data_IF_861659789427
#
_entry.id   IF_861659789427
#
_cell.length_a   1.000
_cell.length_b   1.000
_cell.length_c   1.000
_cell.angle_alpha   90.00
_cell.angle_beta   90.00
_cell.angle_gamma   90.00
#
_symmetry.space_group_name_H-M   'P 1'
#
loop_
_entity.id
_entity.type
_entity.pdbx_description
1 polymer ?
#
# COMPACT_ATOMS: atom_id res chain seq x y z
N UNK A 1 -31.38 5.86 2.41
CA UNK A 1 -30.48 6.92 3.46
C UNK A 1 -29.79 6.50 4.17
N UNK A 2 -29.68 4.90 4.92
CA UNK A 2 -29.04 3.76 5.56
C UNK A 2 -27.65 3.54 5.04
N UNK A 3 -27.90 3.23 3.83
CA UNK A 3 -26.46 2.65 2.80
C UNK A 3 -24.92 3.50 2.60
N UNK A 4 -25.47 4.41 2.77
CA UNK A 4 -23.61 5.67 2.61
C UNK A 4 -23.45 5.33 4.06
N UNK A 5 -24.05 5.43 5.14
CA UNK A 5 -23.35 6.14 6.65
C UNK A 5 -22.65 4.54 7.00
N UNK A 6 -23.35 3.01 6.30
CA UNK A 6 -22.61 2.12 6.68
C UNK A 6 -20.87 1.84 6.06
N UNK A 7 -20.79 2.18 4.90
CA UNK A 7 -19.64 2.63 3.94
C UNK A 7 -18.69 3.22 4.60
N UNK A 8 -19.06 4.18 5.00
CA UNK A 8 -18.16 5.68 5.53
C UNK A 8 -17.47 5.08 6.55
N UNK A 9 -18.59 4.18 8.20
CA UNK A 9 -17.85 3.77 9.09
C UNK A 9 -17.38 2.62 9.07
N UNK A 10 -17.44 1.51 7.94
CA UNK A 10 -16.47 0.91 7.53
C UNK A 10 -15.17 1.23 6.98
N UNK A 11 -14.96 1.83 6.41
CA UNK A 11 -13.69 2.69 6.01
C UNK A 11 -13.09 3.25 7.04
N UNK A 12 -13.73 3.83 7.97
CA UNK A 12 -13.06 4.62 9.29
C UNK A 12 -12.67 3.66 10.07
N UNK A 13 -13.14 2.50 10.11
CA UNK A 13 -12.80 1.38 11.16
C UNK A 13 -11.47 0.54 10.39
N UNK A 14 -11.22 0.45 9.22
CA UNK A 14 -10.25 -0.51 8.76
C UNK A 14 -8.73 0.56 8.53
N UNK A 15 -9.15 1.59 8.31
CA UNK A 15 -8.25 2.88 8.21
C UNK A 15 -7.54 3.24 9.53
N UNK A 16 -7.97 3.22 10.62
CA UNK A 16 -8.20 3.13 11.85
C UNK A 16 -7.12 1.76 12.24
N UNK A 17 -7.67 0.70 12.41
CA UNK A 17 -6.47 -0.81 12.16
C UNK A 17 -5.38 -0.47 11.50
N UNK A 18 -5.52 -0.06 10.41
CA UNK A 18 -4.39 0.02 9.27
C UNK A 18 -3.25 0.88 9.56
N UNK A 19 -3.53 2.15 10.57
CA UNK A 19 -2.62 3.36 11.19
C UNK A 19 -2.28 2.67 12.63
N UNK A 20 -3.05 2.37 13.26
CA UNK A 20 -2.83 1.57 14.83
C UNK A 20 -1.35 0.12 14.51
N UNK A 21 -1.79 -0.87 13.57
CA UNK A 21 -1.36 -1.68 13.15
C UNK A 21 0.38 -1.09 12.44
N UNK A 22 0.20 -0.34 11.65
CA UNK A 22 1.79 0.54 10.84
C UNK A 22 2.25 1.17 12.07
N UNK A 23 2.38 1.95 12.42
CA UNK A 23 2.69 2.65 13.94
C UNK A 23 2.74 1.08 14.98
N UNK A 24 2.16 0.56 15.52
CA UNK A 24 2.81 -0.48 16.12
C UNK A 24 4.07 -1.35 15.74
N UNK A 25 4.19 -1.49 14.23
CA UNK A 25 4.78 -2.09 13.48
C UNK A 25 6.22 -1.30 13.72
N UNK A 26 6.43 -0.13 13.10
CA UNK A 26 7.53 0.71 13.78
C UNK A 26 7.86 0.45 15.03
N UNK A 27 7.30 0.86 15.85
CA UNK A 27 7.68 0.88 17.15
C UNK A 27 8.59 -0.66 17.46
N UNK A 28 7.54 -1.54 17.03
CA UNK A 28 8.01 -2.81 17.71
C UNK A 28 9.11 -3.70 16.86
N UNK A 29 9.63 -3.18 15.77
CA UNK A 29 10.83 -3.53 14.80
C UNK A 29 11.70 -2.20 14.80
N UNK A 30 12.02 -1.37 15.05
CA UNK A 30 12.96 -0.62 15.14
C UNK A 30 13.89 -0.91 16.10
N UNK A 31 13.98 -0.99 17.46
CA UNK A 31 14.36 -1.26 18.37
C UNK A 31 15.67 -2.37 17.81
N UNK A 32 15.11 -3.50 17.21
CA UNK A 32 16.31 -4.56 16.90
C UNK A 32 17.06 -4.35 15.51
N UNK A 33 16.20 -2.94 14.64
CA UNK A 33 16.90 -2.49 13.79
C UNK A 33 18.11 -1.28 13.66
N UNK A 34 18.13 -0.60 15.05
CA UNK A 34 18.86 0.29 16.00
C UNK A 34 19.97 -0.55 16.52
N UNK A 35 19.93 -1.94 16.86
CA UNK A 35 21.00 -2.69 17.39
C UNK A 35 21.49 -3.20 16.15
N UNK A 36 21.04 -3.86 15.35
CA UNK A 36 21.70 -4.21 14.09
C UNK A 36 22.33 -3.36 13.14
N UNK A 37 22.10 -2.35 12.84
CA UNK A 37 22.65 -1.28 12.59
C UNK A 37 23.90 -0.64 13.28
N UNK A 38 23.80 -0.68 14.43
CA UNK A 38 24.75 -0.16 15.83
C UNK A 38 25.95 -1.68 15.50
N UNK A 39 25.77 -3.05 15.18
CA UNK A 39 26.52 -3.95 15.11
C UNK A 39 27.31 -3.68 14.01
N UNK A 40 27.38 -2.54 12.78
CA UNK A 40 27.45 -2.68 11.45
C UNK A 40 26.87 -2.78 10.16
N UNK A 41 25.33 -3.71 10.55
CA UNK A 41 24.52 -3.89 9.90
C UNK A 41 24.03 -2.27 8.60
N UNK A 42 23.85 -2.63 7.65
CA UNK A 42 23.39 -1.47 6.63
C UNK A 42 22.04 -1.88 6.05
N UNK A 43 20.96 -1.08 6.10
CA UNK A 43 19.73 -1.00 5.88
C UNK A 43 18.96 -1.05 4.65
N UNK A 44 19.99 -0.05 3.91
CA UNK A 44 19.63 0.50 2.98
C UNK A 44 20.32 -0.61 1.54
N UNK A 45 20.77 -1.47 2.03
CA UNK A 45 21.77 -2.48 1.54
C UNK A 45 20.70 -4.30 1.45
N UNK A 46 19.69 -4.08 1.11
CA UNK A 46 18.89 -5.82 0.81
C UNK A 46 19.93 -7.08 0.68
N UNK A 47 20.58 -6.86 0.38
CA UNK A 47 21.47 -8.28 0.47
C UNK A 47 22.20 -8.58 1.57
N UNK A 48 22.69 -7.76 2.32
CA UNK A 48 23.50 -7.66 3.89
C UNK A 48 22.33 -7.84 4.63
N UNK A 49 20.92 -7.19 4.87
CA UNK A 49 20.07 -7.31 5.51
C UNK A 49 19.55 -8.61 5.33
N UNK A 50 18.44 -9.08 4.04
CA UNK A 50 18.59 -10.88 3.69
C UNK A 50 19.57 -11.41 4.25
N UNK A 51 20.78 -11.23 4.09
CA UNK A 51 21.64 -12.59 4.05
C UNK A 51 22.27 -12.35 5.67
N UNK A 52 22.24 -11.36 6.60
CA UNK A 52 22.41 -11.62 7.86
C UNK A 52 21.22 -12.23 8.33
N UNK A 53 19.62 -12.08 8.14
CA UNK A 53 18.79 -12.98 8.76
C UNK A 53 18.75 -14.23 8.08
N UNK A 54 19.12 -14.71 7.26
CA UNK A 54 19.52 -15.97 6.86
C UNK A 54 20.69 -16.78 7.17
N UNK A 55 21.64 -15.90 8.10
CA UNK A 55 23.23 -16.59 8.74
C UNK A 55 22.59 -17.32 9.80
N UNK A 56 21.85 -17.36 10.44
CA UNK A 56 21.34 -18.08 11.74
C UNK A 56 21.14 -19.20 11.44
N UNK A 57 20.45 -19.69 10.15
CA UNK A 57 19.42 -20.90 9.65
C UNK A 57 18.31 -20.76 10.12
N UNK A 58 17.83 -22.29 10.01
CA UNK A 58 16.59 -22.34 10.58
C UNK A 58 15.11 -21.59 10.44
N UNK A 59 14.51 -21.04 11.22
CA UNK A 59 13.25 -20.50 11.49
C UNK A 59 13.58 -18.92 11.30
N UNK A 60 14.80 -17.99 11.47
CA UNK A 60 15.25 -17.12 10.71
C UNK A 60 15.17 -17.22 9.14
N UNK A 61 16.39 -17.72 9.11
CA UNK A 61 16.20 -18.26 7.70
C UNK A 61 15.19 -18.06 7.02
N UNK A 62 13.99 -19.10 7.22
CA UNK A 62 12.77 -19.07 6.87
C UNK A 62 12.14 -18.03 6.35
N UNK A 63 11.77 -16.93 7.90
CA UNK A 63 11.15 -15.87 7.90
C UNK A 63 11.88 -14.66 7.16
N UNK A 64 12.95 -14.86 6.75
CA UNK A 64 13.44 -13.52 5.77
C UNK A 64 13.30 -14.14 4.78
N UNK A 65 13.55 -15.04 3.86
CA UNK A 65 12.44 -15.89 2.88
C UNK A 65 11.43 -15.04 2.13
N UNK A 66 10.34 -15.98 3.39
CA UNK A 66 9.15 -15.61 3.06
C UNK A 66 9.22 -14.08 3.74
N UNK A 67 9.62 -13.12 3.82
CA UNK A 67 9.35 -11.56 3.90
C UNK A 67 10.07 -11.08 2.71
N UNK A 68 11.04 -11.84 1.95
CA UNK A 68 11.78 -11.24 0.88
C UNK A 68 10.81 -11.58 -0.19
N UNK A 69 10.02 -12.35 -0.31
CA UNK A 69 9.30 -12.71 -1.45
C UNK A 69 8.27 -11.74 -1.59
N UNK A 70 7.49 -11.78 -0.20
CA UNK A 70 6.65 -10.61 0.24
C UNK A 70 6.43 -9.53 -0.36
N UNK A 71 7.64 -9.11 0.31
CA UNK A 71 8.25 -7.60 -0.33
C UNK A 71 8.80 -7.88 -1.41
N UNK A 72 9.27 -8.12 -2.71
CA UNK A 72 9.34 -8.21 -4.28
C UNK A 72 7.88 -8.29 -4.57
N UNK A 73 7.21 -9.02 -4.67
CA UNK A 73 5.69 -8.74 -4.61
C UNK A 73 5.37 -7.58 -4.23
N UNK A 74 5.18 -6.98 -3.03
CA UNK A 74 4.48 -5.50 -2.69
C UNK A 74 5.48 -4.53 -4.05
N UNK A 75 6.27 -4.88 -3.72
CA UNK A 75 7.26 -3.50 -4.87
C UNK A 75 6.38 -3.41 -6.06
N UNK A 76 6.83 -4.67 -6.73
CA UNK A 76 5.82 -4.72 -8.42
C UNK A 76 4.58 -4.54 -7.88
N UNK A 77 3.57 -4.71 -6.91
CA UNK A 77 2.40 -4.28 -6.90
C UNK A 77 2.03 -2.73 -6.88
N UNK A 78 2.62 -2.40 -5.87
CA UNK A 78 2.67 -0.92 -5.58
C UNK A 78 2.99 -0.23 -7.10
N UNK A 79 4.24 -0.52 -7.56
CA UNK A 79 4.52 0.08 -8.92
C UNK A 79 3.45 0.31 -10.10
N UNK A 80 2.65 -1.39 -9.94
CA UNK A 80 2.10 -1.23 -11.36
C UNK A 80 0.57 -0.52 -10.67
N UNK A 81 0.20 -0.74 -9.73
CA UNK A 81 -1.47 -0.53 -9.14
C UNK A 81 -1.48 1.12 -9.05
N UNK A 82 -0.96 1.96 -8.56
CA UNK A 82 0.24 3.19 -8.76
C UNK A 82 0.03 3.99 -10.05
N UNK A 83 0.16 3.17 -11.09
CA UNK A 83 0.11 4.03 -12.24
C UNK A 83 -1.28 3.28 -12.97
N UNK A 84 -1.66 2.15 -12.75
CA UNK A 84 -3.08 1.61 -13.31
C UNK A 84 -4.17 2.43 -12.44
N UNK A 85 -4.03 2.62 -11.24
CA UNK A 85 -5.19 3.54 -10.85
C UNK A 85 -5.13 5.11 -10.56
N UNK A 86 -4.09 5.64 -11.59
CA UNK A 86 -3.60 7.16 -11.94
C UNK A 86 -3.14 8.25 -11.30
N UNK A 87 -2.62 7.08 -10.01
CA UNK A 87 -2.16 8.25 -8.51
C UNK A 87 -0.50 8.86 -8.82
N UNK A 88 0.02 8.09 -9.84
CA UNK A 88 0.95 8.38 -10.95
C UNK A 88 2.69 7.94 -9.92
N UNK A 89 3.14 7.21 -10.92
CA UNK A 89 4.70 6.52 -10.78
C UNK A 89 5.14 6.98 -9.56
N UNK A 90 5.55 8.43 -9.41
CA UNK A 90 5.86 9.12 -8.73
C UNK A 90 5.69 8.57 -6.76
N UNK A 91 4.53 8.39 -6.83
CA UNK A 91 3.92 7.88 -5.37
C UNK A 91 4.36 6.40 -5.14
N UNK A 92 3.95 5.76 -6.49
CA UNK A 92 4.96 4.18 -6.36
C UNK A 92 6.22 4.19 -6.00
N UNK A 93 7.09 5.00 -6.29
CA UNK A 93 8.21 4.85 -5.56
C UNK A 93 8.45 5.67 -4.50
N UNK A 94 7.77 6.10 -4.26
CA UNK A 94 8.13 6.87 -2.65
C UNK A 94 7.43 5.65 -1.35
N UNK A 95 6.42 4.91 -2.44
CA UNK A 95 6.03 3.65 -1.06
C UNK A 95 6.97 2.15 -1.40
N UNK A 96 7.81 2.58 -2.27
CA UNK A 96 9.16 1.20 -2.71
C UNK A 96 10.12 1.65 -1.74
N UNK A 97 10.21 3.33 -1.66
CA UNK A 97 11.49 3.74 -0.89
C UNK A 97 11.03 3.78 0.88
N UNK A 98 9.86 3.85 0.66
CA UNK A 98 9.09 3.74 2.43
C UNK A 98 9.67 2.61 3.08
N UNK A 99 9.17 1.26 1.79
CA UNK A 99 9.19 -0.59 2.20
C UNK A 99 10.69 -0.93 2.38
N UNK A 100 11.81 -0.04 2.01
CA UNK A 100 13.14 -0.44 2.85
C UNK A 100 13.56 -0.13 3.99
N UNK A 101 13.03 1.33 4.65
CA UNK A 101 12.38 1.22 6.08
C UNK A 101 11.69 0.27 6.88
N UNK A 102 10.64 -0.14 6.61
CA UNK A 102 9.79 -1.69 6.97
C UNK A 102 8.63 -1.36 6.15
N UNK A 103 8.79 -2.89 5.39
CA UNK A 103 7.18 -3.32 4.95
C UNK A 103 5.78 -3.51 5.24
N UNK A 104 6.09 -4.15 6.94
CA UNK A 104 5.16 -3.87 7.38
C UNK A 104 4.40 -2.95 8.33
N UNK A 105 5.16 -1.63 7.42
CA UNK A 105 4.64 -0.40 7.95
C UNK A 105 4.02 0.31 6.54
N UNK A 106 5.05 0.22 5.64
CA UNK A 106 4.82 0.82 4.05
C UNK A 106 3.57 0.05 3.62
N UNK A 107 3.06 -0.64 4.03
CA UNK A 107 2.00 -1.57 3.20
C UNK A 107 0.42 -0.92 4.10
N UNK A 108 0.38 -0.97 5.23
CA UNK A 108 -0.81 -0.24 5.87
C UNK A 108 -0.87 1.50 5.47
N UNK A 109 -0.10 1.79 5.56
CA UNK A 109 0.34 3.32 4.72
C UNK A 109 -0.30 3.33 3.12
N UNK A 110 0.10 2.40 2.39
CA UNK A 110 -0.40 2.72 0.79
C UNK A 110 -1.73 1.95 1.04
N UNK A 111 -2.30 1.17 1.52
CA UNK A 111 -3.95 0.92 1.62
C UNK A 111 -4.75 2.20 1.87
N UNK A 112 -4.32 2.87 3.16
CA UNK A 112 -5.18 4.07 3.28
C UNK A 112 -5.01 5.30 2.22
N UNK A 113 -3.69 4.73 1.68
CA UNK A 113 -3.40 6.12 0.23
C UNK A 113 -4.06 5.88 -0.55
N UNK A 114 -3.98 4.65 -0.99
CA UNK A 114 -4.75 3.87 -2.40
C UNK A 114 -6.62 3.85 -2.08
N UNK A 115 -7.50 4.07 -1.06
CA UNK A 115 -8.10 3.81 -0.42
C UNK A 115 -8.81 5.57 -0.68
N UNK A 116 -8.05 6.03 -0.27
CA UNK A 116 -8.67 8.08 -0.04
C UNK A 116 -8.62 8.21 -1.75
N UNK A 117 -7.50 7.62 -2.31
CA UNK A 117 -6.83 8.26 -3.76
C UNK A 117 -8.72 7.43 -4.83
N UNK A 118 -8.79 6.53 -4.46
CA UNK A 118 -9.87 5.69 -5.15
C UNK A 118 -11.34 6.44 -5.09
N UNK A 119 -11.75 6.64 -3.95
CA UNK A 119 -12.64 7.16 -3.28
C UNK A 119 -12.90 8.51 -3.87
N UNK A 120 -11.45 9.61 -3.73
CA UNK A 120 -12.10 10.75 -4.61
C UNK A 120 -11.86 10.71 -5.51
N UNK A 121 -11.29 10.15 -6.43
CA UNK A 121 -11.48 9.88 -7.90
C UNK A 121 -12.88 9.39 -8.42
N UNK A 122 -13.79 8.49 -7.34
CA UNK A 122 -15.05 7.76 -8.07
C UNK A 122 -16.15 9.01 -7.27
N UNK A 123 -15.93 9.85 -6.37
CA UNK A 123 -16.58 11.03 -5.95
C UNK A 123 -16.98 12.49 -7.44
N UNK A 124 -15.36 12.45 -8.03
CA UNK A 124 -15.38 13.27 -8.59
C UNK A 124 -16.29 13.18 -10.27
N UNK A 125 -16.77 12.10 -10.50
CA UNK A 125 -17.16 11.95 -12.06
C UNK A 125 -18.22 12.29 -11.80
N UNK A 126 -18.70 13.47 -12.82
CA UNK A 126 -20.31 14.02 -12.63
C UNK A 126 -20.86 12.94 -13.54
N UNK A 127 -22.45 12.83 -12.92
CA UNK A 127 -23.41 11.93 -13.41
C UNK A 127 -23.88 12.03 -14.89
N UNK A 128 -23.31 13.25 -15.63
CA UNK A 128 -23.65 13.78 -16.67
C UNK A 128 -23.35 12.69 -18.42
N UNK A 129 -22.71 12.26 -17.97
CA UNK A 129 -22.29 11.21 -18.88
C UNK A 129 -22.61 10.35 -19.29
N UNK A 130 -23.91 9.86 -18.93
CA UNK A 130 -24.92 8.67 -19.15
C UNK A 130 -26.29 9.50 -19.01
N UNK A 131 -26.93 10.39 -19.60
CA UNK A 131 -28.04 10.92 -19.90
C UNK A 131 -27.77 12.08 -21.21
N UNK A 132 -27.92 11.22 -22.58
CA UNK A 132 -28.41 11.90 -23.86
C UNK A 132 -27.89 10.75 -25.26
N UNK A 133 -29.18 9.96 -25.32
CA UNK A 133 -29.31 9.26 -26.83
C UNK A 133 -30.93 9.65 -26.34
N UNK A 134 -30.85 11.06 -27.50
CA UNK A 134 -32.76 11.04 -27.51
C UNK A 134 -32.70 9.80 -28.84
N UNK A 135 -33.67 9.15 -28.67
CA UNK A 135 -34.33 8.38 -29.73
C UNK A 135 -34.52 9.41 -31.33
N UNK A 136 -33.71 8.63 -32.77
CA UNK A 136 -34.23 9.11 -33.61
C UNK A 136 -35.13 8.29 -33.97
N UNK A 137 -36.43 9.07 -33.61
CA UNK A 137 -37.25 8.95 -34.57
C UNK A 137 -38.39 10.39 -34.35
N UNK A 138 -38.56 10.91 -35.69
CA UNK A 138 -39.83 11.38 -35.96
C UNK A 138 -39.78 11.98 -37.26
N UNK A 139 -39.78 11.65 -38.60
CA UNK A 139 -40.51 12.01 -39.58
C UNK A 139 -41.42 13.22 -39.75
N UNK A 140 -40.33 14.20 -40.44
CA UNK A 140 -41.21 15.16 -41.83
C UNK A 140 -39.91 15.70 -42.60
N UNK A 141 -40.07 15.65 -44.36
CA UNK A 141 -41.45 15.40 -44.68
C UNK A 141 -42.12 14.59 -45.35
#
# INVERSE_FOLDING_TARGET
MTTRMRGDTTMNVRHAFYLVVGIAAVLLTWPFAFDWIGDGGNILNPVAFFGDGLAPGGTAAFLSIDMLIAWTVFVVWVLTDTARIGMGRKWGVVFVLLSYIGVSMAFPFYLIARERFLTRTTAGRPVTAEVHSPGSGVMQD
#
